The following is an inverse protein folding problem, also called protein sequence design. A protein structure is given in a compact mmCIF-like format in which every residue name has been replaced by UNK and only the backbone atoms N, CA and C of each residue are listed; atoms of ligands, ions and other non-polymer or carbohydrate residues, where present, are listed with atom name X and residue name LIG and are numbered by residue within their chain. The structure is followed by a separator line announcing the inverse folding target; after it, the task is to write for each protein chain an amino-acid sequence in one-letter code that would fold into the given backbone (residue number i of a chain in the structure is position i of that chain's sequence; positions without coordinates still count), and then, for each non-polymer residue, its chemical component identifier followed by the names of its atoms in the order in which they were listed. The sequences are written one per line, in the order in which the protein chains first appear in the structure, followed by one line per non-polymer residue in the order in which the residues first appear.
data_IF_635306941143
#
_entry.id   IF_635306941143
#
_cell.length_a   1.000
_cell.length_b   1.000
_cell.length_c   1.000
_cell.angle_alpha   90.00
_cell.angle_beta   90.00
_cell.angle_gamma   90.00
#
_symmetry.space_group_name_H-M   'P 1'
#
loop_
_entity.id
_entity.type
_entity.pdbx_description
1 polymer ?
#
# COMPACT_ATOMS: atom_id res chain seq x y z
N UNK A 1 -4.81 44.57 -65.28
CA UNK A 1 -5.96 43.39 -64.91
C UNK A 1 -5.30 41.75 -64.56
N UNK A 2 -3.88 41.94 -64.97
CA UNK A 2 -3.28 40.88 -64.44
C UNK A 2 -2.17 41.06 -62.88
N UNK A 3 -2.20 42.16 -62.50
CA UNK A 3 -1.72 41.84 -61.40
C UNK A 3 -2.90 41.77 -59.93
N UNK A 4 -4.57 42.17 -60.35
CA UNK A 4 -5.51 41.50 -59.36
C UNK A 4 -5.15 40.37 -59.10
N UNK A 5 -5.05 39.47 -60.08
CA UNK A 5 -5.18 37.33 -59.90
C UNK A 5 -3.94 37.58 -59.28
N UNK A 6 -2.71 37.80 -59.41
CA UNK A 6 -1.52 37.72 -58.29
C UNK A 6 -1.51 38.05 -57.17
N UNK A 7 -2.39 38.97 -57.29
CA UNK A 7 -2.38 39.57 -55.35
C UNK A 7 -3.83 39.13 -54.63
N UNK A 8 -4.71 38.18 -55.50
CA UNK A 8 -6.10 37.54 -54.86
C UNK A 8 -5.53 36.36 -54.91
N UNK A 9 -4.64 35.68 -55.69
CA UNK A 9 -4.12 34.28 -55.02
C UNK A 9 -2.51 34.11 -53.79
N UNK A 10 -2.38 35.04 -53.65
CA UNK A 10 -1.07 35.55 -52.42
C UNK A 10 -2.04 35.52 -51.10
N UNK A 11 -3.24 36.36 -51.36
CA UNK A 11 -3.99 36.71 -50.14
C UNK A 11 -5.29 35.45 -50.11
N UNK A 12 -5.54 34.48 -50.82
CA UNK A 12 -5.98 33.04 -50.60
C UNK A 12 -4.71 32.38 -49.79
N UNK A 13 -3.61 32.08 -50.34
CA UNK A 13 -2.63 31.47 -49.74
C UNK A 13 -2.35 32.08 -48.27
N UNK A 14 -2.11 32.54 -48.07
CA UNK A 14 -1.88 33.73 -46.61
C UNK A 14 -3.34 33.13 -45.31
N UNK A 15 -4.50 33.67 -46.42
CA UNK A 15 -5.78 33.23 -45.45
C UNK A 15 -5.65 31.89 -45.17
N UNK A 16 -5.40 30.80 -46.20
CA UNK A 16 -4.81 29.55 -45.90
C UNK A 16 -3.81 29.22 -45.00
N UNK A 17 -2.73 29.56 -44.74
CA UNK A 17 -1.89 29.87 -43.88
C UNK A 17 -2.28 29.73 -42.20
N UNK A 18 -3.16 31.23 -42.14
CA UNK A 18 -3.44 31.50 -40.97
C UNK A 18 -4.55 30.55 -40.43
N UNK A 19 -5.82 30.31 -41.29
CA UNK A 19 -6.26 28.55 -40.95
C UNK A 19 -6.08 27.75 -40.11
N UNK A 20 -4.85 27.13 -40.98
CA UNK A 20 -3.65 26.18 -40.29
C UNK A 20 -3.03 26.66 -39.16
N UNK A 21 -2.99 27.39 -39.40
CA UNK A 21 -2.30 27.99 -37.48
C UNK A 21 -3.16 28.39 -36.29
N UNK A 22 -4.45 28.61 -36.94
CA UNK A 22 -5.42 29.06 -35.79
C UNK A 22 -6.19 27.25 -35.50
N UNK A 23 -5.70 26.44 -36.22
CA UNK A 23 -6.22 24.93 -36.27
C UNK A 23 -5.02 24.49 -35.33
N UNK A 24 -4.14 24.59 -36.15
CA UNK A 24 -2.92 24.09 -34.78
C UNK A 24 -2.79 24.24 -33.59
N UNK A 25 -3.15 25.60 -33.31
CA UNK A 25 -3.28 26.49 -31.72
C UNK A 25 -4.10 25.67 -31.08
N UNK A 26 -5.57 25.55 -31.37
CA UNK A 26 -6.33 25.19 -31.09
C UNK A 26 -6.48 23.33 -30.44
N UNK A 27 -5.89 22.69 -31.23
CA UNK A 27 -5.32 21.28 -31.29
C UNK A 27 -4.51 21.38 -29.81
N UNK A 28 -3.30 22.15 -29.51
CA UNK A 28 -2.28 22.32 -28.46
C UNK A 28 -3.06 22.37 -27.77
N UNK A 29 -3.51 23.34 -27.65
CA UNK A 29 -4.53 24.09 -26.60
C UNK A 29 -5.19 22.93 -25.94
N UNK A 30 -6.34 22.28 -26.98
CA UNK A 30 -6.84 21.26 -26.59
C UNK A 30 -5.80 19.84 -25.47
N UNK A 31 -4.95 19.66 -26.14
CA UNK A 31 -4.15 18.88 -25.96
C UNK A 31 -3.14 19.08 -24.57
N UNK A 32 -3.37 20.32 -24.67
CA UNK A 32 -2.48 20.87 -23.00
C UNK A 32 -3.73 20.50 -21.94
N UNK A 33 -4.44 20.91 -22.35
CA UNK A 33 -5.87 21.14 -20.85
C UNK A 33 -5.86 19.31 -20.61
N UNK A 34 -6.01 18.62 -21.86
CA UNK A 34 -5.71 16.96 -21.07
C UNK A 34 -4.38 16.82 -20.64
N UNK A 35 -3.58 16.77 -20.44
CA UNK A 35 -2.46 16.83 -20.14
C UNK A 35 -2.70 17.14 -18.37
N UNK A 36 -2.42 18.22 -18.40
CA UNK A 36 -3.14 18.85 -17.19
C UNK A 36 -4.19 18.21 -16.43
N UNK A 37 -4.75 17.77 -17.03
CA UNK A 37 -6.29 16.98 -16.08
C UNK A 37 -5.10 15.95 -15.56
N UNK A 38 -4.56 14.89 -16.99
CA UNK A 38 -4.02 13.42 -16.58
C UNK A 38 -2.53 13.89 -15.38
N UNK A 39 -2.04 15.01 -15.35
CA UNK A 39 -1.17 15.27 -14.56
C UNK A 39 -2.07 15.31 -12.95
N UNK A 40 -2.97 16.10 -12.96
CA UNK A 40 -3.51 16.31 -11.80
C UNK A 40 -4.26 14.99 -10.98
N UNK A 41 -4.50 14.26 -11.78
CA UNK A 41 -5.24 12.65 -11.79
C UNK A 41 -3.98 12.42 -11.09
N UNK A 42 -2.92 11.84 -11.52
CA UNK A 42 -1.78 11.29 -11.14
C UNK A 42 -1.47 11.90 -10.14
N UNK A 43 -1.17 12.98 -9.97
CA UNK A 43 -0.32 13.47 -8.69
C UNK A 43 -1.96 12.81 -7.18
N UNK A 44 -3.26 12.95 -7.61
CA UNK A 44 -4.00 12.83 -6.40
C UNK A 44 -3.96 11.31 -6.33
N UNK A 45 -3.15 10.26 -7.26
CA UNK A 45 -3.58 8.90 -7.12
C UNK A 45 -2.09 8.99 -6.77
N UNK A 46 -1.00 9.10 -6.54
CA UNK A 46 -0.12 9.49 -6.01
C UNK A 46 0.07 9.96 -4.04
N UNK A 47 -0.72 10.73 -3.82
CA UNK A 47 -1.02 11.19 -2.62
C UNK A 47 -1.68 9.61 -1.90
N UNK A 48 -2.94 9.20 -2.98
CA UNK A 48 -3.64 8.30 -2.10
C UNK A 48 -2.74 7.19 -1.98
N UNK A 49 -1.82 6.61 -2.65
CA UNK A 49 -1.08 5.54 -2.80
C UNK A 49 -0.27 5.93 -1.47
N UNK A 50 0.44 7.22 -1.57
CA UNK A 50 1.55 7.62 -0.46
C UNK A 50 0.66 6.87 0.93
N UNK A 51 -0.44 7.55 0.98
CA UNK A 51 -0.91 7.66 2.60
C UNK A 51 -1.71 6.18 2.80
N UNK A 52 -1.87 5.33 1.39
CA UNK A 52 -2.28 3.69 1.60
C UNK A 52 -0.57 3.06 1.96
N UNK A 53 0.35 3.63 1.35
CA UNK A 53 1.83 2.92 2.24
C UNK A 53 2.15 3.35 2.88
N UNK A 54 1.88 4.20 3.81
CA UNK A 54 2.04 4.96 4.97
C UNK A 54 0.97 3.88 6.28
N UNK A 55 -0.24 3.83 6.00
CA UNK A 55 -1.13 2.95 6.14
C UNK A 55 -0.59 1.85 6.56
N UNK A 56 -0.14 0.70 5.70
CA UNK A 56 0.16 -0.16 5.50
C UNK A 56 1.89 -0.53 6.50
N UNK A 57 2.52 0.43 6.14
CA UNK A 57 3.63 0.39 7.07
C UNK A 57 3.60 0.60 8.47
N UNK A 58 2.40 1.35 8.66
CA UNK A 58 1.71 1.35 10.63
C UNK A 58 1.20 0.14 10.37
N UNK A 59 0.78 -0.17 9.88
CA UNK A 59 -0.04 -1.89 10.73
C UNK A 59 1.33 -2.88 10.45
N UNK A 60 1.88 -3.07 9.46
CA UNK A 60 3.26 -4.02 9.24
C UNK A 60 4.03 -3.85 10.80
N UNK A 61 4.28 -2.31 11.25
CA UNK A 61 4.81 -2.42 12.21
C UNK A 61 4.48 -2.92 13.79
N UNK A 62 2.88 -2.69 13.58
CA UNK A 62 1.51 -3.43 14.65
C UNK A 62 1.95 -4.41 15.05
N UNK A 63 2.01 -4.79 13.45
CA UNK A 63 2.13 -6.75 13.38
C UNK A 63 3.12 -7.40 14.11
N UNK A 64 4.04 -7.04 13.67
CA UNK A 64 5.64 -7.16 14.51
C UNK A 64 5.57 -7.24 15.94
N UNK A 65 4.59 -6.00 16.22
CA UNK A 65 4.85 -6.20 17.85
C UNK A 65 4.19 -6.85 18.41
N UNK A 66 2.49 -7.39 17.49
CA UNK A 66 1.65 -8.24 18.04
C UNK A 66 2.74 -9.42 17.95
N UNK A 67 3.09 -9.73 17.34
CA UNK A 67 4.01 -11.23 16.89
C UNK A 67 5.34 -11.36 18.20
N UNK A 68 5.83 -10.56 18.36
CA UNK A 68 6.79 -10.40 19.47
C UNK A 68 6.14 -10.55 20.89
N UNK A 69 4.83 -9.75 21.02
CA UNK A 69 4.37 -10.17 22.13
C UNK A 69 3.59 -12.07 22.36
N UNK A 70 3.29 -12.35 20.89
CA UNK A 70 2.56 -13.57 20.99
C UNK A 70 4.00 -14.29 21.80
N UNK A 71 4.35 -14.28 20.74
CA UNK A 71 5.99 -15.14 21.49
C UNK A 71 6.55 -15.28 23.11
N UNK A 72 6.52 -14.08 23.65
CA UNK A 72 6.64 -13.79 24.99
C UNK A 72 5.13 -14.65 26.03
N UNK A 73 4.07 -14.98 25.08
CA UNK A 73 3.19 -15.61 25.76
C UNK A 73 3.64 -16.69 25.77
N UNK A 74 3.82 -17.26 24.43
CA UNK A 74 4.06 -18.63 23.99
C UNK A 74 5.36 -18.92 25.40
N UNK A 75 6.07 -18.24 25.27
CA UNK A 75 7.51 -18.66 26.27
C UNK A 75 7.11 -18.99 27.45
N UNK A 76 6.03 -17.66 28.42
CA UNK A 76 5.65 -17.83 29.39
C UNK A 76 4.78 -19.12 29.66
N UNK A 77 3.63 -19.55 28.56
CA UNK A 77 2.75 -20.58 28.54
C UNK A 77 4.08 -22.27 28.50
N UNK A 78 4.61 -22.03 28.03
CA UNK A 78 5.96 -23.21 27.89
C UNK A 78 6.24 -23.54 29.27
N UNK A 79 6.78 -22.53 29.52
CA UNK A 79 7.69 -23.00 30.66
C UNK A 79 6.32 -23.21 32.58
N UNK A 80 5.27 -22.40 32.29
CA UNK A 80 3.53 -22.70 32.91
C UNK A 80 3.63 -24.60 32.39
N UNK A 81 3.57 -24.97 31.29
CA UNK A 81 3.36 -26.18 31.16
C UNK A 81 4.82 -27.25 31.98
N UNK A 82 6.22 -26.66 31.47
CA UNK A 82 6.90 -27.37 32.24
C UNK A 82 6.68 -27.36 33.98
N UNK A 83 6.49 -26.71 34.28
CA UNK A 83 6.14 -26.38 35.86
C UNK A 83 5.13 -27.27 36.73
N UNK A 84 4.19 -27.21 36.02
CA UNK A 84 2.92 -28.48 36.06
C UNK A 84 3.23 -29.44 35.40
N UNK A 85 4.31 -30.30 34.85
CA UNK A 85 4.34 -31.21 34.69
C UNK A 85 5.18 -31.80 35.34
N UNK A 86 6.23 -31.21 36.14
CA UNK A 86 7.03 -31.23 37.59
C UNK A 86 5.92 -31.92 38.99
N UNK A 87 5.54 -30.68 38.95
CA UNK A 87 4.72 -30.82 40.07
C UNK A 87 3.56 -32.10 40.03
N UNK A 88 2.88 -32.59 38.50
CA UNK A 88 2.34 -33.61 38.28
C UNK A 88 3.31 -34.58 38.71
N UNK A 89 4.50 -34.87 38.49
CA UNK A 89 5.63 -35.77 38.89
C UNK A 89 5.78 -36.43 40.65
N UNK A 90 5.76 -34.70 41.07
CA UNK A 90 6.01 -34.76 42.43
C UNK A 90 4.60 -35.57 43.27
N UNK A 91 3.44 -35.45 42.53
CA UNK A 91 2.52 -35.72 42.78
C UNK A 91 2.38 -37.22 42.96
N UNK A 92 2.54 -37.62 41.83
CA UNK A 92 2.66 -39.21 41.36
C UNK A 92 3.41 -39.96 42.27
N UNK A 93 4.89 -39.57 42.52
CA UNK A 93 6.02 -40.00 43.84
C UNK A 93 4.95 -40.27 45.06
N UNK A 94 3.95 -38.81 45.34
CA UNK A 94 3.98 -38.71 46.69
C UNK A 94 2.48 -39.75 47.19
N UNK A 95 1.91 -39.91 46.21
CA UNK A 95 0.82 -41.14 45.80
C UNK A 95 1.60 -42.56 45.38
N UNK A 96 2.26 -42.87 45.54
CA UNK A 96 3.02 -44.51 45.52
C UNK A 96 3.80 -44.14 46.87
N UNK A 97 4.18 -43.15 47.39
CA UNK A 97 4.45 -43.61 48.36
C UNK A 97 3.76 -43.50 49.63
N UNK A 98 2.21 -43.10 49.92
CA UNK A 98 1.18 -43.04 50.30
C UNK A 98 0.39 -44.21 50.33
N UNK A 99 0.51 -44.66 49.27
CA UNK A 99 0.17 -46.07 48.92
C UNK A 99 0.66 -47.21 49.40
N UNK A 100 2.39 -47.54 49.72
CA UNK A 100 2.99 -48.18 50.36
C UNK A 100 3.27 -48.26 51.69
N UNK A 101 2.76 -46.76 52.01
CA UNK A 101 2.80 -46.55 53.41
C UNK A 101 1.21 -47.66 53.68
N UNK A 102 0.39 -47.62 53.39
CA UNK A 102 -1.16 -47.73 54.00
C UNK A 102 -1.28 -49.51 53.40
N UNK A 103 -0.01 -50.20 52.88
CA UNK A 103 0.12 -51.55 52.51
C UNK A 103 0.84 -52.19 54.01
N UNK A 104 1.73 -51.55 54.39
CA UNK A 104 2.31 -51.74 55.81
C UNK A 104 1.43 -51.63 56.87
N UNK A 105 0.60 -51.00 57.39
CA UNK A 105 -0.34 -51.15 57.91
C UNK A 105 -1.39 -51.77 57.78
#
# INVERSE_FOLDING_TARGET
MKLNRFQFSSALWACFFLLLLTAGCNSLKSENEKLKEEITNTNAENEKLRSELNALKTDNSKMHVRVAQLHLEIAALHNEIQNMQKDLELFKIQLKEGDKKNRKT
#
